data_IF_467680633671
#
_entry.id   IF_467680633671
#
_cell.length_a   1.000
_cell.length_b   1.000
_cell.length_c   1.000
_cell.angle_alpha   90.00
_cell.angle_beta   90.00
_cell.angle_gamma   90.00
#
_symmetry.space_group_name_H-M   'P 1'
#
loop_
_entity.id
_entity.type
_entity.pdbx_description
1 polymer ?
#
# COMPACT_ATOMS: atom_id res chain seq x y z
N UNK A 1 -2.37 22.47 -22.56
CA UNK A 1 -1.44 21.20 -23.71
C UNK A 1 0.24 21.40 -22.86
N UNK A 2 -0.18 21.46 -21.88
CA UNK A 2 2.00 21.44 -21.42
C UNK A 2 2.22 20.38 -20.39
N UNK A 3 1.33 19.68 -20.12
CA UNK A 3 1.86 18.62 -19.26
C UNK A 3 2.35 17.18 -19.69
N UNK A 4 2.13 16.51 -20.56
CA UNK A 4 2.71 15.60 -21.21
C UNK A 4 3.92 15.22 -20.75
N UNK A 5 4.72 15.86 -21.56
CA UNK A 5 5.75 15.85 -22.41
C UNK A 5 6.67 15.83 -21.26
N UNK A 6 6.57 16.45 -20.28
CA UNK A 6 7.51 16.30 -18.59
C UNK A 6 7.26 14.86 -18.22
N UNK A 7 6.03 14.31 -17.40
CA UNK A 7 6.34 12.97 -16.87
C UNK A 7 6.75 11.54 -17.92
N UNK A 8 6.43 11.75 -18.84
CA UNK A 8 7.42 10.83 -20.10
C UNK A 8 8.59 10.87 -20.22
N UNK A 9 9.41 12.07 -19.63
CA UNK A 9 11.32 12.43 -19.21
C UNK A 9 11.03 11.90 -18.11
N UNK A 10 10.36 11.30 -17.13
CA UNK A 10 10.95 11.41 -15.63
C UNK A 10 11.47 10.04 -15.74
N UNK A 11 12.98 9.36 -14.85
CA UNK A 11 13.49 7.87 -14.89
C UNK A 11 11.81 7.01 -14.77
N UNK A 12 12.44 5.71 -15.18
CA UNK A 12 11.93 4.32 -14.98
C UNK A 12 12.88 3.57 -14.68
N UNK A 13 12.23 2.89 -13.53
CA UNK A 13 12.39 2.01 -12.59
C UNK A 13 12.83 0.86 -13.45
N UNK A 14 14.40 0.14 -12.82
CA UNK A 14 15.63 -0.79 -12.88
C UNK A 14 14.50 -2.17 -12.39
N UNK A 15 14.21 -2.33 -14.26
CA UNK A 15 13.24 -3.83 -13.73
C UNK A 15 14.65 -4.77 -14.08
N UNK A 16 15.84 -4.95 -14.93
CA UNK A 16 16.60 -5.88 -15.16
C UNK A 16 16.98 -6.78 -14.32
N UNK A 17 17.36 -6.39 -12.64
CA UNK A 17 17.54 -7.42 -11.92
C UNK A 17 16.02 -8.39 -11.40
N UNK A 18 14.24 -7.64 -12.17
CA UNK A 18 13.83 -8.09 -11.67
C UNK A 18 13.24 -9.31 -12.37
N UNK A 19 13.54 -9.20 -13.57
CA UNK A 19 13.40 -10.08 -14.87
C UNK A 19 14.27 -11.50 -14.05
N UNK A 20 15.54 -11.07 -13.74
CA UNK A 20 16.47 -12.09 -13.50
C UNK A 20 16.45 -12.73 -12.13
N UNK A 21 15.30 -12.11 -10.80
CA UNK A 21 15.12 -12.95 -9.73
C UNK A 21 13.71 -13.97 -9.76
N UNK A 22 13.13 -13.42 -10.35
CA UNK A 22 11.87 -14.19 -11.14
C UNK A 22 10.59 -14.85 -9.81
N UNK A 23 11.35 -14.76 -8.53
CA UNK A 23 10.74 -15.47 -7.74
C UNK A 23 11.08 -15.20 -6.12
N UNK A 24 9.82 -14.15 -5.69
CA UNK A 24 9.79 -13.22 -4.56
C UNK A 24 8.96 -14.12 -3.77
N UNK A 25 8.59 -13.09 -2.38
CA UNK A 25 7.70 -12.94 -1.24
C UNK A 25 6.73 -12.11 -1.13
N UNK A 26 5.64 -12.43 -1.55
CA UNK A 26 4.69 -11.03 -1.33
C UNK A 26 3.87 -11.33 0.00
N UNK A 27 4.39 -10.56 1.13
CA UNK A 27 3.42 -10.69 2.59
C UNK A 27 2.22 -9.56 2.97
N UNK A 28 0.95 -9.88 3.17
CA UNK A 28 0.36 -9.79 3.15
C UNK A 28 -0.32 -9.95 4.91
N UNK A 29 0.22 -8.47 6.05
CA UNK A 29 -0.16 -8.93 7.16
C UNK A 29 -0.93 -7.65 7.72
N UNK A 30 -1.01 -7.59 8.57
CA UNK A 30 -1.91 -6.19 9.35
C UNK A 30 -2.97 -6.63 10.28
N UNK A 31 -4.00 -5.75 10.98
CA UNK A 31 -5.28 -5.57 11.59
C UNK A 31 -5.62 -6.74 11.17
N UNK A 32 -5.96 -6.82 9.90
CA UNK A 32 -6.67 -8.25 9.37
C UNK A 32 -6.40 -9.35 9.75
N UNK A 33 -4.94 -9.93 9.96
CA UNK A 33 -4.45 -11.05 9.77
C UNK A 33 -5.37 -11.90 11.76
N UNK A 34 -5.60 -10.73 12.75
CA UNK A 34 -6.03 -11.46 13.85
C UNK A 34 -7.21 -12.06 13.80
N UNK A 35 -7.96 -11.48 12.95
CA UNK A 35 -9.85 -12.49 12.93
C UNK A 35 -9.73 -13.72 11.83
N UNK A 36 -8.14 -13.53 11.31
CA UNK A 36 -7.68 -14.75 10.18
C UNK A 36 -8.99 -15.31 9.28
N UNK A 37 -9.63 -14.12 8.42
CA UNK A 37 -10.82 -14.59 7.74
C UNK A 37 -10.41 -14.20 6.64
N UNK A 38 -10.28 -13.00 6.15
CA UNK A 38 -9.89 -12.32 4.96
C UNK A 38 -9.04 -10.98 5.44
N UNK A 39 -8.56 -10.72 4.56
CA UNK A 39 -7.59 -9.02 4.37
C UNK A 39 -8.78 -7.85 4.26
N UNK A 40 -9.88 -8.35 3.60
CA UNK A 40 -11.17 -7.36 3.02
C UNK A 40 -12.21 -7.86 4.25
N UNK A 41 -11.96 -8.62 5.67
CA UNK A 41 -13.26 -8.26 6.51
C UNK A 41 -13.71 -7.46 6.94
N UNK A 42 -13.09 -6.04 7.57
CA UNK A 42 -13.59 -4.97 7.21
C UNK A 42 -14.65 -4.56 6.22
N UNK A 43 -14.28 -4.95 5.02
CA UNK A 43 -15.20 -4.52 4.07
C UNK A 43 -16.13 -5.14 3.58
N UNK A 44 -16.09 -6.21 3.86
CA UNK A 44 -17.25 -7.85 3.85
C UNK A 44 -17.89 -8.01 4.97
N UNK A 45 -17.37 -7.59 6.27
CA UNK A 45 -18.39 -7.75 7.55
C UNK A 45 -18.87 -6.44 7.73
N UNK A 46 -18.39 -5.50 6.97
CA UNK A 46 -19.62 -4.15 6.63
C UNK A 46 -18.80 -3.10 8.40
N UNK A 47 -17.90 -3.53 8.64
CA UNK A 47 -17.39 -3.24 9.90
C UNK A 47 -17.32 -1.72 9.78
N UNK A 48 -17.85 -0.83 11.35
CA UNK A 48 -17.35 0.49 11.46
C UNK A 48 -16.01 0.25 11.67
N UNK A 49 -15.16 1.59 11.94
CA UNK A 49 -14.08 1.93 12.45
C UNK A 49 -14.36 1.52 14.05
N UNK A 50 -14.79 1.99 14.79
CA UNK A 50 -15.63 1.13 16.43
C UNK A 50 -15.60 0.02 16.57
N UNK A 51 -16.28 -1.23 15.44
CA UNK A 51 -16.19 -2.58 15.77
C UNK A 51 -14.99 -2.87 15.08
N UNK A 52 -13.82 -2.09 14.61
CA UNK A 52 -12.89 -2.78 14.26
C UNK A 52 -11.66 -2.42 14.81
N UNK A 53 -12.06 -1.47 16.17
CA UNK A 53 -10.89 -1.23 16.73
C UNK A 53 -10.18 -2.35 17.17
N UNK A 54 -11.42 -3.10 18.19
CA UNK A 54 -10.77 -4.08 19.08
C UNK A 54 -9.81 -5.10 18.15
N UNK A 55 -9.67 -4.75 16.84
CA UNK A 55 -8.45 -5.46 16.27
C UNK A 55 -6.97 -4.86 16.59
N UNK A 56 -6.90 -3.70 16.87
CA UNK A 56 -5.94 -2.68 17.01
C UNK A 56 -5.35 -3.37 18.27
N UNK A 57 -6.57 -3.15 19.42
CA UNK A 57 -6.54 -2.97 20.80
C UNK A 57 -5.53 -4.64 21.29
N UNK A 58 -5.89 -5.28 20.41
CA UNK A 58 -5.80 -6.68 20.12
C UNK A 58 -4.28 -7.40 19.34
N UNK A 59 -3.42 -6.25 18.66
CA UNK A 59 -2.42 -5.93 17.94
C UNK A 59 -1.22 -6.78 18.69
N UNK A 60 -1.03 -7.75 19.60
CA UNK A 60 0.13 -7.66 20.26
C UNK A 60 1.47 -8.14 19.39
N UNK A 61 0.83 -9.20 18.20
CA UNK A 61 1.97 -9.94 17.22
C UNK A 61 3.29 -10.70 18.10
N UNK A 62 2.83 -11.54 18.86
CA UNK A 62 3.47 -12.23 20.03
C UNK A 62 4.88 -13.05 19.00
N UNK A 63 4.42 -13.38 18.36
CA UNK A 63 5.26 -14.89 17.23
C UNK A 63 6.00 -13.45 15.67
N UNK A 64 5.91 -12.87 15.99
CA UNK A 64 6.14 -11.73 15.02
C UNK A 64 8.36 -12.02 15.03
N UNK A 65 9.09 -12.55 13.96
CA UNK A 65 9.82 -13.06 14.13
C UNK A 65 10.26 -12.75 12.49
N UNK A 66 11.09 -11.88 12.21
CA UNK A 66 10.76 -11.62 10.94
C UNK A 66 12.42 -11.80 10.21
N UNK A 67 13.44 -12.47 11.34
CA UNK A 67 14.84 -13.49 10.52
C UNK A 67 14.09 -14.64 10.39
N UNK A 68 13.12 -15.19 10.88
CA UNK A 68 12.77 -16.16 10.84
C UNK A 68 11.81 -16.57 9.17
N UNK A 69 11.17 -15.17 8.83
CA UNK A 69 10.41 -15.28 8.21
C UNK A 69 11.51 -14.97 6.75
N UNK A 70 12.45 -14.26 6.80
CA UNK A 70 13.74 -14.30 5.85
C UNK A 70 14.54 -15.50 5.65
N UNK A 71 14.85 -16.15 6.66
CA UNK A 71 15.34 -17.48 6.40
C UNK A 71 15.00 -18.72 5.96
N UNK A 72 13.34 -18.42 6.04
CA UNK A 72 12.52 -19.52 5.37
C UNK A 72 12.31 -18.79 3.76
N UNK A 73 12.28 -17.71 3.73
CA UNK A 73 12.35 -17.01 1.98
C UNK A 73 13.51 -17.44 1.24
N UNK A 74 14.54 -17.05 2.21
CA UNK A 74 16.17 -17.83 1.72
C UNK A 74 16.64 -19.04 1.58
N UNK A 75 15.64 -19.99 2.02
CA UNK A 75 15.74 -20.91 2.20
C UNK A 75 15.15 -22.06 0.90
N UNK A 76 14.01 -21.02 0.61
CA UNK A 76 12.91 -21.29 -0.46
C UNK A 76 13.34 -20.75 -1.71
N UNK A 77 14.95 -20.14 -1.90
CA UNK A 77 15.31 -19.74 -3.10
C UNK A 77 14.99 -18.38 -3.56
N UNK A 78 13.62 -17.42 -2.90
CA UNK A 78 13.90 -16.09 -2.72
C UNK A 78 14.78 -15.32 -3.07
N UNK A 79 14.20 -13.86 -3.70
CA UNK A 79 15.26 -13.04 -3.94
C UNK A 79 14.61 -11.44 -3.55
N UNK A 80 13.90 -11.12 -3.66
CA UNK A 80 13.23 -9.75 -3.15
C UNK A 80 11.38 -10.11 -2.13
N UNK A 81 11.14 -9.40 -1.79
CA UNK A 81 9.95 -9.40 -0.95
C UNK A 81 9.29 -7.48 -1.32
N UNK A 82 8.11 -7.99 -1.33
CA UNK A 82 6.93 -7.27 -1.06
C UNK A 82 6.04 -7.49 0.12
N UNK A 83 5.95 -6.08 1.21
CA UNK A 83 5.79 -6.11 2.44
C UNK A 83 3.94 -5.27 2.39
N UNK A 84 3.11 -5.47 2.69
CA UNK A 84 1.78 -4.42 3.02
C UNK A 84 2.19 -3.81 4.13
N UNK A 85 2.81 -2.55 3.78
CA UNK A 85 2.73 -1.40 4.72
C UNK A 85 1.07 -1.02 5.41
N UNK A 86 1.04 -0.37 4.40
CA UNK A 86 -0.97 -0.12 4.64
C UNK A 86 -1.70 -0.66 3.55
N UNK A 87 -2.30 -1.89 4.36
CA UNK A 87 -3.49 -2.49 3.37
C UNK A 87 -5.08 -1.11 3.39
N UNK A 88 -6.35 -1.67 2.71
CA UNK A 88 -7.17 -0.77 2.70
C UNK A 88 -7.99 -0.34 4.17
N UNK A 89 -7.11 -1.53 5.10
CA UNK A 89 -7.95 -0.72 6.32
C UNK A 89 -7.34 0.19 7.53
N UNK A 90 -6.62 1.11 6.51
CA UNK A 90 -5.58 2.03 7.37
C UNK A 90 -4.70 2.12 7.77
N UNK A 91 -4.47 0.79 8.43
CA UNK A 91 -3.48 0.40 8.90
C UNK A 91 -2.18 0.38 8.94
N UNK A 92 -1.09 1.47 9.57
CA UNK A 92 0.30 1.37 8.93
C UNK A 92 1.40 0.41 10.13
N UNK A 93 1.71 -0.47 9.40
CA UNK A 93 2.98 -0.92 10.02
C UNK A 93 4.05 -0.36 10.31
N UNK A 94 4.43 0.69 10.10
CA UNK A 94 5.53 1.92 10.19
C UNK A 94 5.12 2.90 10.95
N UNK A 95 6.23 3.01 11.33
CA UNK A 95 6.20 4.75 12.53
C UNK A 95 5.63 6.00 11.70
N UNK A 96 4.37 5.80 10.96
CA UNK A 96 4.43 7.31 10.24
C UNK A 96 4.07 8.20 10.87
N UNK A 97 4.52 9.47 10.26
CA UNK A 97 3.94 10.72 11.16
C UNK A 97 2.75 11.49 10.74
N UNK A 98 2.35 10.44 9.71
CA UNK A 98 0.94 11.27 9.25
C UNK A 98 -0.34 10.66 9.93
N UNK A 99 -0.25 9.88 10.96
CA UNK A 99 -1.33 9.23 11.60
C UNK A 99 -0.67 8.56 12.40
N UNK A 100 -1.91 8.59 13.93
CA UNK A 100 -1.88 7.82 14.90
C UNK A 100 -2.34 6.05 14.93
N UNK A 101 -2.94 5.81 13.86
CA UNK A 101 -3.59 4.43 13.32
C UNK A 101 -2.15 3.52 12.88
N UNK A 102 -1.40 3.37 13.58
CA UNK A 102 0.03 2.72 13.47
C UNK A 102 0.22 1.66 14.12
N UNK A 103 1.35 0.87 13.70
CA UNK A 103 1.52 -0.19 14.87
C UNK A 103 2.57 -0.16 15.90
N UNK A 104 3.50 1.22 16.18
CA UNK A 104 3.87 1.80 16.98
C UNK A 104 3.67 2.34 18.20
N UNK A 105 1.66 2.62 17.95
CA UNK A 105 0.79 3.18 19.03
C UNK A 105 -0.28 1.79 19.88
N UNK A 106 -0.03 1.01 18.78
CA UNK A 106 -0.84 -0.27 19.30
C UNK A 106 -0.17 -1.26 19.94
N UNK A 107 -1.00 -2.24 20.87
CA UNK A 107 0.45 -3.28 21.96
C UNK A 107 1.43 -4.08 21.25
N UNK A 108 1.53 -4.41 20.23
CA UNK A 108 3.05 -4.38 19.80
C UNK A 108 3.58 -3.18 19.80
N UNK A 109 3.92 -2.05 19.69
CA UNK A 109 4.71 -1.38 20.11
C UNK A 109 5.70 -0.99 19.02
N UNK A 110 6.20 -1.70 17.86
CA UNK A 110 7.56 -2.17 16.98
C UNK A 110 6.62 -0.98 15.61
N UNK A 111 8.20 -0.93 14.89
CA UNK A 111 8.07 -0.76 13.30
C UNK A 111 7.97 -1.60 12.61
N UNK A 112 7.50 -2.12 12.79
CA UNK A 112 7.19 -3.70 11.63
C UNK A 112 7.73 -3.38 10.31
N UNK A 113 7.82 -2.39 10.06
CA UNK A 113 8.40 -2.21 8.01
C UNK A 113 9.79 -2.28 8.24
N UNK A 114 10.17 -1.29 9.14
CA UNK A 114 11.67 -1.31 9.86
C UNK A 114 12.12 -2.55 10.06
N UNK A 115 11.60 -3.38 10.66
CA UNK A 115 12.59 -4.66 11.10
C UNK A 115 12.40 -5.99 9.94
N UNK A 116 10.96 -5.77 9.32
CA UNK A 116 11.58 -6.98 8.66
C UNK A 116 12.25 -6.28 7.59
N UNK A 117 12.23 -4.89 6.89
CA UNK A 117 13.28 -4.53 5.82
C UNK A 117 14.78 -5.10 6.14
N UNK A 118 15.07 -4.42 7.85
CA UNK A 118 16.40 -5.02 8.14
C UNK A 118 16.79 -6.12 8.10
N UNK A 119 15.54 -6.91 8.38
CA UNK A 119 16.18 -8.98 8.47
C UNK A 119 16.00 -9.42 7.27
N UNK A 120 15.28 -9.01 5.94
CA UNK A 120 15.41 -9.65 4.82
C UNK A 120 17.11 -8.94 4.03
N UNK A 121 16.86 -7.55 4.36
CA UNK A 121 18.53 -6.94 3.81
C UNK A 121 19.46 -7.76 4.26
N UNK A 122 19.81 -8.03 5.75
CA UNK A 122 20.99 -8.65 6.48
C UNK A 122 21.30 -9.57 5.42
N UNK A 123 19.99 -10.56 4.44
CA UNK A 123 20.41 -11.67 3.62
C UNK A 123 20.57 -11.50 2.39
N UNK A 124 20.19 -9.86 2.12
CA UNK A 124 20.81 -10.09 0.40
C UNK A 124 19.54 -9.54 -0.05
N UNK A 125 18.42 -9.75 0.42
CA UNK A 125 16.99 -9.56 -0.47
C UNK A 125 16.65 -8.27 -1.02
N UNK A 126 16.21 -7.95 -2.48
CA UNK A 126 15.61 -6.82 -2.31
C UNK A 126 14.18 -6.37 -2.11
N UNK A 127 14.44 -5.07 -1.53
CA UNK A 127 12.93 -4.40 -0.48
C UNK A 127 12.21 -4.10 -1.51
N UNK A 128 10.61 -4.61 -1.44
CA UNK A 128 9.67 -3.99 -2.08
C UNK A 128 8.56 -3.46 -0.82
N UNK A 129 8.02 -2.95 -0.86
CA UNK A 129 6.66 -2.20 -0.43
C UNK A 129 5.47 -2.26 -1.31
N UNK A 130 4.23 -2.68 -0.97
CA UNK A 130 2.57 -2.32 -1.05
C UNK A 130 2.18 -1.67 0.03
N UNK A 131 1.53 -0.64 -0.93
CA UNK A 131 0.65 0.56 -0.33
C UNK A 131 -0.29 1.01 -0.73
N UNK A 132 -1.68 0.58 -0.48
CA UNK A 132 -3.19 1.07 -0.59
C UNK A 132 -3.15 2.29 -1.14
N UNK A 133 -3.49 2.47 -2.34
CA UNK A 133 -4.43 4.08 -2.67
C UNK A 133 -5.95 3.95 -2.17
N UNK A 134 -6.40 2.83 -1.35
CA UNK A 134 -7.87 2.83 -0.39
C UNK A 134 -7.09 3.06 0.60
N UNK A 135 -7.57 3.97 1.80
CA UNK A 135 -7.99 3.88 3.10
C UNK A 135 -9.23 3.77 3.71
N UNK A 136 -9.71 3.09 4.49
CA UNK A 136 -11.18 2.69 4.63
C UNK A 136 -11.43 3.67 6.07
N UNK A 137 -9.99 3.96 7.00
CA UNK A 137 -9.82 4.73 8.45
C UNK A 137 -9.65 6.15 8.15
N UNK A 138 -9.61 6.52 6.87
CA UNK A 138 -8.65 7.82 6.76
C UNK A 138 -9.89 8.87 6.92
N UNK A 139 -10.35 10.23 7.52
CA UNK A 139 -11.50 11.01 8.11
C UNK A 139 -11.38 11.46 6.65
N UNK A 140 -10.72 11.79 5.35
CA UNK A 140 -10.66 12.44 4.33
C UNK A 140 -11.05 11.70 3.29
N UNK A 141 -10.63 10.71 3.26
CA UNK A 141 -10.87 9.54 2.39
C UNK A 141 -12.51 9.62 1.35
N UNK A 142 -13.10 9.74 0.83
CA UNK A 142 -14.55 9.93 0.44
C UNK A 142 -14.95 8.57 0.31
N UNK A 143 -16.32 7.92 0.90
CA UNK A 143 -16.57 6.52 0.64
C UNK A 143 -17.38 7.05 0.00
N UNK A 144 -17.23 5.57 -0.84
CA UNK A 144 -17.90 5.33 -2.35
C UNK A 144 -18.37 4.17 -2.06
N UNK A 145 -19.20 4.28 -2.80
CA UNK A 145 -20.51 2.89 -3.05
C UNK A 145 -20.21 1.76 -3.82
N UNK A 146 -18.59 1.52 -4.05
CA UNK A 146 -18.33 0.47 -4.92
C UNK A 146 -17.47 -0.55 -3.77
N UNK A 147 -15.92 -0.13 -3.02
CA UNK A 147 -14.65 -0.58 -2.16
C UNK A 147 -14.81 -0.48 -0.73
N UNK A 148 -15.28 0.85 -0.59
CA UNK A 148 -15.37 0.99 1.12
C UNK A 148 -16.16 0.53 2.11
N UNK A 149 -15.67 -0.16 3.34
CA UNK A 149 -16.14 -0.60 4.75
C UNK A 149 -17.90 -0.19 4.27
N UNK A 150 -17.78 1.18 4.28
CA UNK A 150 -19.05 1.55 4.73
C UNK A 150 -19.86 2.06 3.50
N UNK A 151 -19.53 1.64 1.72
CA UNK A 151 -20.47 1.38 1.08
C UNK A 151 -21.85 1.58 1.07
N UNK A 152 -22.31 0.53 1.56
CA UNK A 152 -23.66 0.11 2.19
C UNK A 152 -24.31 0.80 3.38
N UNK A 153 -23.58 1.36 4.29
CA UNK A 153 -24.53 2.18 5.08
C UNK A 153 -25.42 3.33 4.68
N UNK A 154 -26.63 3.40 5.75
CA UNK A 154 -27.64 4.08 5.10
C UNK A 154 -27.47 5.74 5.09
N UNK A 155 -26.21 5.92 6.17
CA UNK A 155 -26.02 7.52 6.10
C UNK A 155 -24.97 7.94 5.42
N UNK A 156 -24.30 6.87 4.35
CA UNK A 156 -23.04 7.18 3.89
C UNK A 156 -23.27 8.70 3.41
N UNK A 157 -24.13 9.60 2.43
CA UNK A 157 -23.81 10.92 2.03
C UNK A 157 -23.57 11.80 3.33
N UNK A 158 -24.37 11.32 4.16
CA UNK A 158 -23.36 12.73 5.55
C UNK A 158 -22.21 12.34 6.37
N UNK A 159 -22.02 11.45 6.00
CA UNK A 159 -20.89 10.87 6.79
C UNK A 159 -19.44 10.91 5.49
N UNK A 160 -20.18 11.49 4.18
CA UNK A 160 -19.21 12.15 3.20
C UNK A 160 -19.36 13.76 3.77
N UNK A 161 -20.20 14.11 4.35
CA UNK A 161 -19.89 15.75 4.54
C UNK A 161 -18.73 16.22 5.21
N UNK A 162 -18.07 16.98 4.79
CA UNK A 162 -16.61 17.70 5.06
C UNK A 162 -15.31 16.66 4.49
N UNK A 163 -15.90 15.43 4.04
CA UNK A 163 -14.26 14.57 3.79
C UNK A 163 -13.63 15.56 2.37
N UNK A 164 -12.39 15.31 2.27
CA UNK A 164 -11.83 15.95 0.92
C UNK A 164 -10.68 15.09 0.56
N UNK A 165 -11.20 14.44 -0.61
CA UNK A 165 -10.33 13.36 -1.40
C UNK A 165 -8.72 14.09 -1.82
N UNK A 166 -8.43 15.22 -2.11
CA UNK A 166 -7.44 16.23 -2.17
C UNK A 166 -6.39 15.87 -0.97
N UNK A 167 -7.31 16.37 0.04
CA UNK A 167 -6.72 16.52 1.59
C UNK A 167 -5.92 14.78 1.74
N UNK A 168 -6.64 14.00 1.31
CA UNK A 168 -6.06 12.41 1.45
C UNK A 168 -5.68 12.37 0.42
N UNK A 169 -5.27 12.56 -0.77
CA UNK A 169 -4.16 12.52 -1.79
C UNK A 169 -2.92 13.36 -1.36
N UNK A 170 -2.78 13.82 -0.64
CA UNK A 170 -1.87 14.91 0.08
C UNK A 170 -1.28 13.80 1.00
N UNK A 171 -2.00 13.64 2.08
CA UNK A 171 -1.78 12.28 3.04
C UNK A 171 -0.70 11.31 2.52
N UNK A 172 -1.55 10.66 1.17
CA UNK A 172 -1.27 9.21 1.02
C UNK A 172 0.25 9.68 0.03
N UNK A 173 0.67 10.98 -0.68
CA UNK A 173 2.08 11.14 -0.93
C UNK A 173 3.02 11.33 -0.08
N UNK A 174 2.41 12.08 1.46
CA UNK A 174 3.50 12.19 2.49
C UNK A 174 3.82 10.95 3.08
N UNK A 175 3.00 9.98 3.08
CA UNK A 175 3.42 8.47 3.70
C UNK A 175 4.22 7.75 2.56
N UNK A 176 3.67 7.79 1.31
CA UNK A 176 5.10 7.33 0.15
C UNK A 176 6.70 7.54 0.81
N UNK A 177 6.05 9.19 0.77
CA UNK A 177 7.90 10.07 0.71
C UNK A 177 8.53 9.68 2.26
N UNK A 178 7.46 9.05 3.36
CA UNK A 178 8.87 8.75 4.58
C UNK A 178 8.64 7.11 4.14
N UNK A 179 8.06 6.34 3.56
CA UNK A 179 8.94 4.81 2.96
C UNK A 179 10.03 5.08 1.95
N UNK A 180 9.83 6.40 1.30
CA UNK A 180 10.83 6.26 0.22
C UNK A 180 12.26 6.82 1.27
N UNK A 181 12.35 7.47 1.72
CA UNK A 181 13.06 8.47 2.52
C UNK A 181 13.94 7.91 4.08
N UNK A 182 12.77 7.38 4.36
CA UNK A 182 13.26 6.92 5.67
C UNK A 182 13.91 5.31 6.53
N UNK A 183 13.98 4.49 5.47
CA UNK A 183 13.93 2.77 5.44
C UNK A 183 14.52 2.40 4.12
N UNK A 184 15.52 3.53 3.93
CA UNK A 184 16.65 2.85 2.62
C UNK A 184 16.35 2.66 1.38
N UNK A 185 17.26 2.42 0.73
CA UNK A 185 16.77 2.06 -0.77
C UNK A 185 15.47 1.08 -0.76
N UNK A 186 14.64 1.10 -1.68
CA UNK A 186 13.70 0.50 -2.02
C UNK A 186 13.44 0.30 -3.25
N UNK A 187 13.60 -1.04 -3.86
CA UNK A 187 13.74 -1.65 -5.27
C UNK A 187 11.91 -1.60 -5.74
N UNK A 188 10.87 -1.64 -4.80
CA UNK A 188 9.56 -2.26 -5.71
C UNK A 188 8.54 -1.21 -5.12
N UNK A 189 8.06 -0.50 -5.35
CA UNK A 189 6.59 0.32 -4.80
C UNK A 189 5.31 -0.16 -5.60
N UNK A 190 4.74 -1.41 -5.22
CA UNK A 190 3.44 -2.02 -5.42
C UNK A 190 2.30 -0.98 -4.94
N UNK A 191 1.75 -0.19 -5.50
CA UNK A 191 0.31 0.43 -5.29
C UNK A 191 -0.82 -0.53 -5.88
N UNK A 192 -2.14 -0.35 -4.65
CA UNK A 192 -2.94 -1.18 -5.36
C UNK A 192 -4.50 -0.65 -5.44
N UNK A 193 -4.93 -0.34 -6.22
CA UNK A 193 -6.34 -0.77 -6.18
C UNK A 193 -7.00 0.95 -6.87
N UNK A 194 -6.78 1.11 -8.26
CA UNK A 194 -7.41 2.33 -9.04
C UNK A 194 -8.78 1.51 -9.70
N UNK A 195 -10.00 2.27 -10.01
CA UNK A 195 -11.12 1.46 -10.31
C UNK A 195 -12.08 2.74 -10.94
N UNK A 196 -11.56 3.37 -11.71
CA UNK A 196 -11.86 4.83 -12.15
C UNK A 196 -13.42 4.28 -13.49
N UNK A 197 -13.26 3.10 -13.64
CA UNK A 197 -14.22 2.30 -14.70
C UNK A 197 -15.97 1.62 -13.86
N UNK A 198 -15.63 1.66 -12.47
CA UNK A 198 -16.64 1.32 -11.69
C UNK A 198 -17.48 2.30 -11.03
N UNK A 199 -18.87 2.83 -11.68
CA UNK A 199 -20.05 3.56 -12.06
C UNK A 199 -21.12 3.21 -10.13
N UNK A 200 -21.37 4.16 -9.48
CA UNK A 200 -21.23 5.21 -10.38
C UNK A 200 -20.18 6.50 -9.68
N UNK A 201 -19.17 6.05 -8.67
CA UNK A 201 -18.16 6.51 -7.89
C UNK A 201 -16.67 6.06 -7.75
N UNK A 202 -16.75 5.44 -8.74
CA UNK A 202 -15.14 4.45 -9.38
C UNK A 202 -14.15 5.71 -9.01
N UNK A 203 -12.89 5.79 -8.36
CA UNK A 203 -11.76 6.32 -8.02
C UNK A 203 -10.40 6.05 -9.03
N UNK A 204 -9.85 7.34 -9.54
CA UNK A 204 -9.05 7.38 -10.69
C UNK A 204 -8.04 8.03 -10.00
N UNK A 205 -7.20 7.92 -11.38
CA UNK A 205 -5.73 9.86 -11.15
C UNK A 205 -6.62 10.96 -10.57
N UNK A 206 -7.44 11.19 -10.82
CA UNK A 206 -8.05 12.78 -10.38
C UNK A 206 -7.68 12.41 -8.56
N UNK A 207 -8.55 11.00 -8.50
CA UNK A 207 -8.61 11.01 -6.70
C UNK A 207 -7.57 10.90 -5.89
N UNK A 208 -6.50 10.28 -6.58
CA UNK A 208 -4.76 10.34 -6.41
C UNK A 208 -4.11 11.23 -6.15
N UNK A 209 -4.37 11.81 -7.40
CA UNK A 209 -3.51 12.87 -7.48
C UNK A 209 -2.60 12.35 -8.27
N UNK A 210 -2.49 11.34 -9.23
CA UNK A 210 -1.53 10.68 -9.91
C UNK A 210 -0.61 11.15 -10.13
N UNK A 211 -0.23 12.08 -11.28
CA UNK A 211 0.83 12.34 -11.66
C UNK A 211 1.73 12.88 -10.14
N UNK A 212 1.01 13.72 -9.66
CA UNK A 212 1.68 14.53 -8.18
C UNK A 212 2.39 13.31 -7.62
N UNK A 213 1.23 12.11 -7.50
CA UNK A 213 2.55 10.98 -6.76
C UNK A 213 3.80 10.31 -7.26
N UNK A 214 3.50 10.63 -8.52
CA UNK A 214 4.13 9.42 -9.61
C UNK A 214 5.35 10.51 -9.56
N UNK A 215 5.86 12.01 -9.90
CA UNK A 215 6.80 12.62 -9.64
C UNK A 215 7.10 12.64 -8.04
N UNK A 216 6.66 12.46 -6.84
CA UNK A 216 7.11 12.39 -5.48
C UNK A 216 7.89 10.66 -5.41
N UNK A 217 7.47 10.04 -6.70
CA UNK A 217 7.76 8.55 -6.17
C UNK A 217 9.31 8.71 -6.99
N UNK A 218 9.47 9.44 -8.16
CA UNK A 218 10.29 9.49 -9.27
C UNK A 218 11.08 10.50 -8.76
N UNK A 219 11.11 11.37 -7.99
CA UNK A 219 12.20 12.54 -7.38
C UNK A 219 12.83 11.76 -6.00
N UNK A 220 11.99 10.83 -5.18
CA UNK A 220 13.15 10.18 -4.30
C UNK A 220 13.91 8.84 -4.40
N UNK A 221 12.96 8.10 -5.31
CA UNK A 221 13.38 6.87 -5.82
C UNK A 221 13.20 6.44 -7.56
N UNK A 222 14.04 7.04 -7.78
CA UNK A 222 13.91 7.33 -9.71
C UNK A 222 14.49 6.09 -10.28
N UNK A 223 14.84 5.10 -9.11
CA UNK A 223 14.76 3.53 -9.57
C UNK A 223 14.12 2.47 -9.47
N UNK A 224 13.19 2.97 -8.64
CA UNK A 224 12.34 1.61 -7.95
C UNK A 224 11.29 1.65 -8.87
N UNK A 225 10.98 -0.05 -8.96
CA UNK A 225 10.02 -0.75 -9.91
C UNK A 225 8.58 -0.05 -9.33
N UNK A 226 7.78 1.08 -10.19
CA UNK A 226 6.30 0.65 -10.15
C UNK A 226 5.89 -0.13 -10.96
N UNK A 227 4.49 -0.57 -10.25
CA UNK A 227 3.56 -1.00 -11.06
C UNK A 227 2.44 0.04 -11.59
N UNK A 228 1.46 -0.35 -12.50
CA UNK A 228 0.30 -0.03 -13.28
C UNK A 228 -0.56 0.66 -12.69
N UNK A 229 -0.87 0.63 -11.08
CA UNK A 229 -2.35 0.36 -10.39
C UNK A 229 -2.53 1.52 -10.12
N UNK A 230 -1.61 2.86 -10.16
CA UNK A 230 -1.42 4.09 -10.26
C UNK A 230 -2.82 5.12 -10.72
N UNK A 231 -3.64 4.56 -12.11
CA UNK A 231 -4.16 4.73 -12.92
C UNK A 231 -3.62 6.29 -13.66
N UNK A 232 -2.36 6.20 -13.93
CA UNK A 232 -1.56 7.04 -14.99
C UNK A 232 -0.63 6.10 -16.39
N UNK A 233 -1.50 6.13 -17.74
CA UNK A 233 -1.18 5.12 -18.46
C UNK A 233 0.61 5.37 -18.61
N UNK A 234 1.32 4.58 -19.16
CA UNK A 234 2.73 4.69 -19.08
C UNK A 234 3.51 4.90 -18.29
N UNK A 235 3.18 5.24 -17.11
CA UNK A 235 3.93 5.17 -16.01
C UNK A 235 4.39 3.93 -14.69
N UNK A 236 3.71 2.54 -14.93
CA UNK A 236 3.92 1.29 -14.78
C UNK A 236 5.46 0.79 -15.65
N UNK A 237 6.49 0.31 -14.75
CA UNK A 237 7.42 -0.29 -15.25
C UNK A 237 7.16 -1.70 -15.04
N UNK A 238 6.24 -2.55 -14.30
CA UNK A 238 5.60 -4.29 -14.61
C UNK A 238 4.23 -3.84 -14.75
N UNK A 239 3.37 -4.53 -15.56
CA UNK A 239 1.98 -5.04 -15.65
C UNK A 239 1.73 -5.85 -13.74
N UNK A 240 0.69 -5.69 -13.79
CA UNK A 240 0.03 -6.63 -12.40
C UNK A 240 -1.25 -6.99 -12.89
N UNK A 241 -1.39 -8.46 -13.88
CA UNK A 241 -2.77 -9.42 -13.63
C UNK A 241 -3.11 -9.60 -12.45
N UNK A 242 -4.55 -9.97 -12.52
CA UNK A 242 -4.89 -10.28 -11.27
C UNK A 242 -5.85 -11.42 -11.91
N UNK A 243 -6.07 -12.42 -11.39
CA UNK A 243 -7.19 -13.25 -11.85
C UNK A 243 -6.73 -13.53 -13.15
N UNK A 244 -5.88 -13.46 -13.81
CA UNK A 244 -6.48 -14.08 -15.14
C UNK A 244 -4.40 -14.07 -15.72
N UNK A 245 -4.27 -14.71 -16.64
CA UNK A 245 -3.25 -15.02 -16.79
C UNK A 245 -3.23 -14.12 -18.41
N UNK A 246 -1.84 -13.00 -18.51
CA UNK A 246 -1.87 -12.32 -19.45
C UNK A 246 -1.87 -13.50 -20.90
N UNK A 247 -2.25 -12.67 -22.54
CA UNK A 247 -1.69 -13.79 -23.23
C UNK A 247 -0.08 -13.67 -23.14
N UNK A 248 0.31 -15.33 -23.92
CA UNK A 248 2.05 -14.85 -24.37
C UNK A 248 2.08 -13.79 -25.37
#
# INVERSE_FOLDING_TARGET
MSDKTDIDQLPKGDTAWFQRARFGLFIHWGLYATPARHEWVKAREEMTDEDYQKYFDSFEADRFDPDQWAEAAEAAGMRYFVLTTKHHDGFCLWDSKQTDYKSTNAPVGRDIVREVTEAFRKRGFRTGFYHSLIDWHHPDYVIDSVNHALRNHPDREKLNEGRDQSRYAAYLRAQVKELLTEYGDVDILWFDFSFPHRKPDGKGRADWESEALYRTVREHAPKVILNDRIDLPGTGDVETPEQFQPPE
#
